data_IF_426598142012
#
_entry.id   IF_426598142012
#
_cell.length_a   1.000
_cell.length_b   1.000
_cell.length_c   1.000
_cell.angle_alpha   90.00
_cell.angle_beta   90.00
_cell.angle_gamma   90.00
#
_symmetry.space_group_name_H-M   'P 1'
#
loop_
_entity.id
_entity.type
_entity.pdbx_description
1 polymer ?
#
# COMPACT_ATOMS: atom_id res chain seq x y z
N UNK A 1 -29.98 -8.34 -7.22
CA UNK A 1 -29.33 -7.65 -8.44
C UNK A 1 -28.41 -8.34 -7.88
N UNK A 2 -26.96 -9.09 -8.77
CA UNK A 2 -26.06 -9.90 -8.07
C UNK A 2 -25.01 -8.52 -8.71
N UNK A 3 -24.57 -8.16 -7.47
CA UNK A 3 -23.70 -6.86 -8.14
C UNK A 3 -22.29 -7.87 -8.42
N UNK A 4 -21.58 -7.19 -9.63
CA UNK A 4 -20.46 -8.22 -10.05
C UNK A 4 -19.57 -7.46 -9.94
N UNK A 5 -18.77 -7.92 -8.21
CA UNK A 5 -17.65 -7.82 -7.52
C UNK A 5 -16.55 -8.15 -8.45
N UNK A 6 -16.29 -7.61 -9.73
CA UNK A 6 -15.06 -7.53 -10.10
C UNK A 6 -13.73 -7.79 -9.74
N UNK A 7 -12.64 -8.48 -9.96
CA UNK A 7 -11.43 -8.51 -9.35
C UNK A 7 -10.64 -6.84 -9.03
N UNK A 8 -11.59 -6.38 -8.04
CA UNK A 8 -10.95 -4.59 -7.99
C UNK A 8 -9.83 -4.63 -7.02
N UNK A 9 -8.80 -4.10 -7.36
CA UNK A 9 -7.78 -3.60 -6.54
C UNK A 9 -7.50 -2.46 -6.02
N UNK A 10 -7.19 -1.86 -5.07
CA UNK A 10 -6.49 -0.55 -4.85
C UNK A 10 -5.25 -0.56 -4.91
N UNK A 11 -4.81 0.34 -5.04
CA UNK A 11 -3.22 1.05 -5.16
C UNK A 11 -3.26 2.19 -3.76
N UNK A 12 -1.86 1.69 -2.69
CA UNK A 12 -1.41 2.62 -1.98
C UNK A 12 -0.43 3.39 -2.45
N UNK A 13 0.14 4.25 -2.15
CA UNK A 13 1.00 4.65 -2.20
C UNK A 13 1.76 5.41 -1.53
N UNK A 14 2.93 5.06 -0.49
CA UNK A 14 3.05 5.93 0.93
C UNK A 14 5.19 6.38 0.71
N UNK A 15 5.34 7.41 1.07
CA UNK A 15 6.86 7.52 1.71
C UNK A 15 7.62 6.93 2.55
N UNK A 16 7.01 7.00 3.86
CA UNK A 16 7.26 6.40 5.06
C UNK A 16 6.07 6.23 5.95
N UNK A 17 5.95 4.84 6.57
CA UNK A 17 5.11 4.67 7.47
C UNK A 17 5.36 3.94 8.67
N UNK A 18 6.74 3.04 8.43
CA UNK A 18 7.26 2.83 9.86
C UNK A 18 7.97 3.03 10.38
N UNK A 19 9.05 3.64 9.67
CA UNK A 19 10.48 4.25 10.08
C UNK A 19 10.00 5.68 11.26
N UNK A 20 8.88 6.51 10.96
CA UNK A 20 9.14 7.27 12.10
C UNK A 20 7.68 6.83 12.58
N UNK A 21 7.76 7.69 14.02
CA UNK A 21 6.40 7.72 15.16
C UNK A 21 5.73 9.51 14.50
N UNK A 22 4.65 9.34 14.01
CA UNK A 22 3.95 10.75 14.27
C UNK A 22 2.57 10.52 13.76
N UNK A 23 1.19 11.56 13.60
CA UNK A 23 -0.29 11.44 13.47
C UNK A 23 -0.78 10.74 12.67
N UNK A 24 0.28 10.76 11.48
CA UNK A 24 -0.06 10.28 9.80
C UNK A 24 0.21 9.36 10.30
N UNK A 25 1.40 8.36 10.36
CA UNK A 25 2.29 7.31 10.40
C UNK A 25 0.63 6.33 11.16
N UNK A 26 0.19 6.75 12.63
CA UNK A 26 -0.62 6.52 13.45
C UNK A 26 -1.80 6.18 12.78
N UNK A 27 -2.26 7.06 11.76
CA UNK A 27 -3.45 7.29 10.91
C UNK A 27 -3.90 6.08 10.04
N UNK A 28 -2.53 5.95 9.16
CA UNK A 28 -2.33 5.45 8.37
C UNK A 28 -2.45 3.49 8.83
N UNK A 29 -1.66 3.17 9.93
CA UNK A 29 -1.91 2.45 10.81
C UNK A 29 -3.49 1.85 11.32
N UNK A 30 -4.16 2.87 11.68
CA UNK A 30 -5.31 2.47 11.49
C UNK A 30 -6.27 1.87 10.48
N UNK A 31 -5.85 2.97 9.21
CA UNK A 31 -6.85 2.10 7.86
C UNK A 31 -5.99 0.87 7.51
N UNK A 32 -5.33 0.58 7.98
CA UNK A 32 -4.74 -1.09 7.71
C UNK A 32 -5.20 -2.01 8.70
N UNK A 33 -5.46 -1.40 10.07
CA UNK A 33 -6.52 -2.14 10.65
C UNK A 33 -7.65 -2.31 10.79
N UNK A 34 -8.14 -1.31 9.94
CA UNK A 34 -9.67 -1.03 9.61
C UNK A 34 -9.33 -2.19 8.52
N UNK A 35 -8.85 -2.50 7.38
CA UNK A 35 -9.02 -3.24 6.09
C UNK A 35 -8.38 -4.82 6.69
N UNK A 36 -7.76 -4.86 7.56
CA UNK A 36 -7.54 -6.12 8.23
C UNK A 36 -8.88 -7.07 8.78
N UNK A 37 -9.71 -5.90 9.64
CA UNK A 37 -11.01 -6.20 10.38
C UNK A 37 -11.93 -6.79 9.51
N UNK A 38 -11.95 -5.99 8.01
CA UNK A 38 -13.12 -6.23 7.19
C UNK A 38 -12.65 -7.04 5.96
N UNK A 39 -10.75 -7.72 6.43
CA UNK A 39 -10.74 -8.70 5.04
C UNK A 39 -11.25 -9.49 5.52
N UNK A 40 -11.64 -10.32 6.39
CA UNK A 40 -12.46 -11.91 6.27
C UNK A 40 -14.00 -11.59 6.17
N UNK A 41 -14.47 -10.41 6.32
CA UNK A 41 -16.06 -10.37 5.88
C UNK A 41 -16.18 -10.31 4.17
N UNK A 42 -14.66 -10.35 3.14
CA UNK A 42 -14.93 -9.92 1.82
C UNK A 42 -15.68 -8.50 1.07
N UNK A 43 -15.63 -7.70 2.41
CA UNK A 43 -16.74 -6.55 1.40
C UNK A 43 -15.53 -5.71 1.27
N UNK A 44 -14.24 -5.75 1.45
CA UNK A 44 -13.31 -4.29 1.18
C UNK A 44 -11.78 -5.79 -0.27
N UNK A 45 -11.85 -4.72 -1.27
CA UNK A 45 -11.13 -5.03 -2.35
C UNK A 45 -9.74 -5.22 -1.64
N UNK A 46 -9.02 -6.37 -2.53
CA UNK A 46 -7.25 -6.29 -2.07
C UNK A 46 -6.17 -4.99 -2.48
N UNK A 47 -5.16 -4.49 -1.81
CA UNK A 47 -4.49 -3.63 -2.01
C UNK A 47 -3.29 -3.83 -1.79
N UNK A 48 -2.19 -3.05 -2.61
CA UNK A 48 -0.84 -3.23 -3.09
C UNK A 48 -0.75 -1.58 -2.40
N UNK A 49 0.11 -1.93 -1.66
CA UNK A 49 1.20 -1.14 -0.39
C UNK A 49 2.45 -0.82 -1.44
N UNK A 50 3.18 0.67 -1.42
CA UNK A 50 3.76 0.75 -1.97
C UNK A 50 4.88 1.68 -0.94
N UNK A 51 5.78 1.62 -0.57
CA UNK A 51 6.63 2.29 0.32
C UNK A 51 7.92 2.55 0.11
N UNK A 52 7.89 3.44 -0.07
CA UNK A 52 9.41 4.39 -0.31
C UNK A 52 10.73 4.20 0.41
N UNK A 53 10.41 4.55 1.56
CA UNK A 53 11.67 4.50 2.58
C UNK A 53 11.46 3.29 3.71
N UNK A 54 10.56 3.16 3.97
CA UNK A 54 10.24 1.63 4.87
C UNK A 54 11.35 0.61 4.31
N UNK A 55 12.13 0.05 5.45
CA UNK A 55 13.04 -1.47 5.40
C UNK A 55 11.73 -2.68 5.17
N UNK A 56 12.33 -3.71 5.00
CA UNK A 56 11.38 -5.03 4.96
C UNK A 56 11.87 -5.59 6.66
N UNK A 57 12.69 -5.11 7.38
CA UNK A 57 13.88 -5.30 8.61
C UNK A 57 12.90 -6.18 9.74
N UNK A 58 11.41 -5.72 9.74
CA UNK A 58 10.44 -6.19 10.98
C UNK A 58 9.33 -7.05 10.24
N UNK A 59 9.24 -8.04 10.71
CA UNK A 59 7.48 -8.49 10.24
C UNK A 59 6.69 -7.50 10.21
N UNK A 60 6.19 -7.71 9.10
CA UNK A 60 4.67 -6.43 9.27
C UNK A 60 3.11 -6.97 9.47
N UNK A 61 3.11 -6.68 10.78
CA UNK A 61 1.83 -7.25 11.17
C UNK A 61 0.76 -6.93 10.37
N UNK A 62 0.58 -6.06 9.48
CA UNK A 62 -0.46 -5.67 8.41
C UNK A 62 -0.51 -6.56 7.14
N UNK A 63 0.76 -7.78 6.98
CA UNK A 63 0.93 -7.71 5.43
C UNK A 63 0.10 -9.23 5.68
N UNK A 64 -0.81 -9.38 4.66
CA UNK A 64 -1.54 -10.21 4.47
C UNK A 64 -2.24 -10.72 3.15
N UNK A 65 -2.63 -11.24 2.67
CA UNK A 65 -3.27 -11.90 1.73
C UNK A 65 -3.68 -10.84 0.89
N UNK A 66 -4.66 -9.94 1.26
CA UNK A 66 -5.23 -8.35 1.10
C UNK A 66 -4.30 -7.80 1.08
N UNK A 67 -3.61 -7.54 1.97
CA UNK A 67 -2.36 -6.44 2.10
C UNK A 67 -1.34 -6.95 1.49
N UNK A 68 -0.83 -6.27 0.28
CA UNK A 68 0.49 -6.45 0.20
C UNK A 68 1.64 -5.32 0.15
N UNK A 69 2.71 -5.63 0.54
CA UNK A 69 3.55 -4.32 0.95
C UNK A 69 4.66 -4.89 -0.39
N UNK A 70 5.10 -3.71 -1.14
CA UNK A 70 6.43 -3.29 -2.01
C UNK A 70 7.00 -2.65 -1.11
N UNK A 71 8.22 -3.22 -0.56
CA UNK A 71 9.08 -2.02 -0.09
C UNK A 71 10.69 -1.80 -0.94
N UNK A 72 10.39 -0.27 -1.23
CA UNK A 72 11.09 -0.21 -2.29
C UNK A 72 12.36 1.21 -2.01
N UNK A 73 12.71 0.52 -0.61
CA UNK A 73 14.40 1.58 -0.37
C UNK A 73 15.33 0.90 -0.60
N UNK A 74 15.89 2.06 -1.50
CA UNK A 74 16.98 1.82 -1.44
C UNK A 74 18.49 2.90 -1.59
N UNK A 75 19.18 2.52 -1.59
CA UNK A 75 20.59 3.54 -1.56
C UNK A 75 21.39 3.49 -3.04
N UNK A 76 21.44 4.50 -4.06
CA UNK A 76 20.96 5.63 -3.11
C UNK A 76 19.70 6.25 -3.06
N UNK A 77 18.89 7.05 -2.67
CA UNK A 77 17.44 7.57 -2.56
C UNK A 77 16.67 8.22 -3.80
N UNK A 78 17.44 8.79 -4.71
CA UNK A 78 16.57 8.43 -6.34
C UNK A 78 16.31 7.60 -7.03
N UNK A 79 16.92 6.32 -6.66
CA UNK A 79 17.09 5.24 -7.49
C UNK A 79 15.34 4.35 -6.78
N UNK A 80 15.19 4.69 -5.08
CA UNK A 80 13.85 4.21 -5.00
C UNK A 80 12.97 4.98 -5.60
N UNK A 81 13.18 6.39 -5.86
CA UNK A 81 11.88 7.52 -6.66
C UNK A 81 12.08 6.46 -7.41
N UNK A 82 12.56 6.24 -8.16
CA UNK A 82 12.46 5.85 -9.84
C UNK A 82 11.63 4.65 -9.42
N UNK A 83 12.41 3.62 -8.78
CA UNK A 83 11.77 1.85 -8.45
C UNK A 83 9.64 2.48 -8.09
N UNK A 84 9.87 3.39 -7.25
CA UNK A 84 8.42 3.67 -7.06
C UNK A 84 7.62 4.54 -8.72
N UNK A 85 7.91 5.04 -8.90
CA UNK A 85 7.11 5.53 -10.82
C UNK A 85 7.31 4.38 -11.21
N UNK A 86 8.16 3.23 -11.34
CA UNK A 86 7.83 2.47 -12.15
C UNK A 86 7.13 1.44 -11.79
N UNK A 87 7.08 0.97 -10.67
CA UNK A 87 6.08 -0.20 -10.11
C UNK A 87 4.59 0.31 -9.86
N UNK A 88 4.95 1.61 -10.09
CA UNK A 88 3.42 2.30 -9.88
C UNK A 88 2.55 2.70 -11.18
N UNK A 89 3.78 2.69 -12.37
CA UNK A 89 3.39 2.53 -13.42
C UNK A 89 2.70 1.66 -14.03
N UNK A 90 3.90 0.20 -13.49
CA UNK A 90 3.09 -0.85 -13.98
C UNK A 90 2.36 -1.37 -13.55
N UNK A 91 1.65 -1.24 -12.00
CA UNK A 91 0.61 -1.60 -11.55
C UNK A 91 -0.48 -0.80 -11.82
N UNK A 92 -0.34 0.64 -12.33
CA UNK A 92 -1.44 1.41 -13.47
C UNK A 92 -1.60 0.65 -14.66
N UNK A 93 -0.85 0.21 -15.38
CA UNK A 93 -1.16 -0.44 -16.80
C UNK A 93 -1.46 -2.26 -16.59
N UNK A 94 -0.95 -2.72 -15.84
CA UNK A 94 -1.25 -3.80 -15.16
C UNK A 94 -2.62 -4.70 -14.59
N UNK A 95 -3.11 -3.71 -13.61
CA UNK A 95 -3.82 -4.22 -12.44
C UNK A 95 -5.11 -3.04 -12.43
N UNK A 96 -4.97 -2.13 -13.20
CA UNK A 96 -5.90 -0.83 -13.88
C UNK A 96 -6.87 -0.68 -12.21
N UNK A 97 -6.05 0.05 -11.16
CA UNK A 97 -6.53 -0.31 -9.88
C UNK A 97 -7.81 0.72 -10.02
N UNK A 98 -8.75 0.95 -9.17
CA UNK A 98 -9.67 1.58 -9.06
C UNK A 98 -9.48 3.05 -8.49
N UNK A 99 -8.84 2.32 -7.63
CA UNK A 99 -8.40 4.23 -6.49
C UNK A 99 -6.88 3.90 -6.28
N UNK A 100 -6.41 4.88 -6.46
CA UNK A 100 -4.93 5.28 -6.43
C UNK A 100 -5.12 6.38 -4.93
N UNK A 101 -4.50 5.78 -3.66
CA UNK A 101 -4.36 6.53 -2.65
C UNK A 101 -2.56 6.96 -2.40
N UNK A 102 -2.31 8.45 -2.55
CA UNK A 102 -1.01 8.60 -2.50
C UNK A 102 -1.06 9.31 -1.01
N UNK A 103 -0.51 8.54 -0.58
CA UNK A 103 -0.35 9.42 1.12
C UNK A 103 0.83 10.04 1.08
N UNK A 104 1.27 11.06 0.91
CA UNK A 104 2.12 12.36 1.06
C UNK A 104 1.94 13.43 2.21
N UNK A 105 2.42 12.92 3.10
CA UNK A 105 2.52 14.56 4.00
C UNK A 105 3.81 15.23 4.14
N UNK A 106 3.55 16.30 4.23
CA UNK A 106 4.95 16.91 4.26
C UNK A 106 5.16 17.52 6.00
#
# INVERSE_FOLDING_TARGET
>A
MSSNHRNKVNLLAFLEIFSKEGGIQSYVKDIFRGYQSLASSKQVPPADILLLRDDRSSINPFESEKLKFSYLKTKPVWLGRLRMAATLLLLLLWRRPQQVFCGHIN
#
